data_IF_592869829465
#
_entry.id   IF_592869829465
#
_cell.length_a   1.000
_cell.length_b   1.000
_cell.length_c   1.000
_cell.angle_alpha   90.00
_cell.angle_beta   90.00
_cell.angle_gamma   90.00
#
_symmetry.space_group_name_H-M   'P 1'
#
loop_
_entity.id
_entity.type
_entity.pdbx_description
1 polymer ?
#
# COMPACT_ATOMS: atom_id res chain seq x y z
N UNK A 1 13.97 15.89 17.53
CA UNK A 1 13.19 17.26 17.57
C UNK A 1 13.36 18.31 18.10
N UNK A 2 14.65 19.20 17.81
CA UNK A 2 15.53 20.44 18.01
C UNK A 2 14.78 21.10 19.21
N UNK A 3 15.85 22.00 19.83
CA UNK A 3 15.05 23.05 20.95
C UNK A 3 14.50 24.00 20.64
N UNK A 4 14.91 24.46 19.47
CA UNK A 4 14.88 25.55 18.60
C UNK A 4 13.44 25.61 17.50
N UNK A 5 12.69 25.61 17.30
CA UNK A 5 11.68 25.48 16.24
C UNK A 5 11.70 26.75 15.43
N UNK A 6 12.51 27.40 15.17
CA UNK A 6 12.65 28.46 14.04
C UNK A 6 12.28 28.01 12.56
N UNK A 7 12.29 26.36 12.69
CA UNK A 7 11.69 25.65 11.41
C UNK A 7 10.82 25.92 10.65
N UNK A 8 10.40 25.84 9.11
CA UNK A 8 9.12 26.35 8.84
C UNK A 8 8.35 24.81 8.63
N UNK A 9 9.54 24.22 8.52
CA UNK A 9 8.89 22.65 8.03
C UNK A 9 9.07 21.83 9.08
N UNK A 10 8.89 20.65 9.68
CA UNK A 10 8.91 19.62 9.95
C UNK A 10 8.47 18.05 9.26
N UNK A 11 9.99 17.80 9.07
CA UNK A 11 9.74 16.39 7.77
C UNK A 11 9.69 15.36 8.97
N UNK A 12 9.05 13.86 8.71
CA UNK A 12 8.96 12.66 9.68
C UNK A 12 8.35 11.78 8.20
N UNK A 13 8.60 10.33 8.86
CA UNK A 13 7.91 9.26 8.12
C UNK A 13 6.70 9.04 9.05
N UNK A 14 6.15 7.94 8.26
CA UNK A 14 4.91 7.66 9.05
C UNK A 14 5.38 6.72 9.64
N UNK A 15 6.58 5.61 9.72
CA UNK A 15 6.89 4.75 10.61
C UNK A 15 7.35 5.13 12.04
N UNK A 16 7.80 6.35 12.02
CA UNK A 16 8.59 7.27 13.52
C UNK A 16 7.33 7.38 13.97
N UNK A 17 5.96 7.63 13.81
CA UNK A 17 4.98 7.91 14.40
C UNK A 17 4.71 6.94 15.08
N UNK A 18 5.09 5.33 14.81
CA UNK A 18 4.31 4.77 16.14
C UNK A 18 5.26 4.45 17.51
N UNK A 19 6.38 5.55 17.31
CA UNK A 19 7.15 5.58 18.88
C UNK A 19 6.11 6.67 19.19
N UNK A 20 5.86 5.96 20.69
CA UNK A 20 4.99 6.99 22.06
C UNK A 20 5.33 8.04 21.99
N UNK A 21 6.61 8.42 22.40
CA UNK A 21 7.08 9.36 23.00
C UNK A 21 6.86 10.73 21.98
N UNK A 22 7.00 9.89 20.72
CA UNK A 22 7.36 10.99 19.46
C UNK A 22 5.54 11.20 19.23
N UNK A 23 4.48 10.30 19.61
CA UNK A 23 3.58 10.67 19.16
C UNK A 23 2.84 12.03 20.28
N UNK A 24 3.66 11.59 21.70
CA UNK A 24 2.94 12.69 22.77
C UNK A 24 3.84 13.92 22.49
N UNK A 25 5.14 14.23 21.83
CA UNK A 25 5.66 15.41 21.58
C UNK A 25 4.79 15.99 20.11
N UNK A 26 4.36 15.15 19.17
CA UNK A 26 3.34 15.91 18.16
C UNK A 26 2.41 16.59 18.77
N UNK A 27 1.59 15.80 19.19
CA UNK A 27 0.43 15.77 20.21
C UNK A 27 0.16 17.40 20.99
N UNK A 28 1.31 17.54 21.59
CA UNK A 28 1.56 18.43 22.57
C UNK A 28 1.79 20.10 21.68
N UNK A 29 2.49 19.84 20.52
CA UNK A 29 3.14 20.67 19.70
C UNK A 29 1.70 21.38 18.91
N UNK A 30 0.88 20.09 18.47
CA UNK A 30 -0.01 20.79 17.31
C UNK A 30 -1.28 21.02 18.10
N UNK A 31 -1.65 20.93 19.69
CA UNK A 31 -2.52 21.60 20.33
C UNK A 31 -2.02 22.69 21.03
N UNK A 32 -0.46 23.01 21.06
CA UNK A 32 0.00 24.44 21.56
C UNK A 32 0.01 24.88 20.14
N UNK A 33 -0.85 25.04 19.11
CA UNK A 33 -0.57 25.72 17.88
C UNK A 33 0.82 26.03 17.23
N UNK A 34 1.90 25.15 17.62
CA UNK A 34 3.42 25.32 16.88
C UNK A 34 3.24 24.42 15.65
N UNK A 35 2.33 23.50 15.36
CA UNK A 35 2.17 22.86 14.33
C UNK A 35 0.81 22.97 14.12
N UNK A 36 0.71 24.42 12.81
CA UNK A 36 -0.54 24.92 12.44
C UNK A 36 -1.28 24.00 11.26
N UNK A 37 0.19 23.06 10.57
CA UNK A 37 -0.90 22.27 9.59
C UNK A 37 -0.18 20.95 9.47
N UNK A 38 -0.62 19.59 9.10
CA UNK A 38 -0.01 18.40 9.18
C UNK A 38 -0.72 17.92 7.67
N UNK A 39 0.53 17.67 6.75
CA UNK A 39 0.63 17.17 5.26
C UNK A 39 0.73 15.82 5.97
N UNK A 40 0.07 14.52 5.23
CA UNK A 40 0.28 13.20 5.34
C UNK A 40 0.45 12.64 3.72
N UNK A 41 1.22 12.29 3.09
CA UNK A 41 1.53 11.96 1.90
C UNK A 41 1.88 10.42 2.29
N UNK A 42 0.90 9.61 0.96
CA UNK A 42 0.90 8.44 1.19
C UNK A 42 -0.27 7.65 1.79
N UNK A 43 -1.24 8.82 2.13
CA UNK A 43 -2.32 8.50 3.46
C UNK A 43 -2.75 7.02 3.53
N UNK A 44 -3.17 6.52 2.55
CA UNK A 44 -3.61 5.15 2.10
C UNK A 44 -2.74 3.68 2.99
N UNK A 45 -1.61 4.12 3.46
CA UNK A 45 -0.63 2.93 4.29
C UNK A 45 -1.38 3.13 5.43
N UNK A 46 -1.98 4.10 5.73
CA UNK A 46 -2.93 4.61 7.46
C UNK A 46 -4.40 4.30 7.12
N UNK A 47 -4.91 3.64 6.05
CA UNK A 47 -6.30 3.17 6.73
C UNK A 47 -6.82 2.34 7.18
N UNK A 48 -6.25 1.28 7.76
CA UNK A 48 -6.17 0.06 9.26
C UNK A 48 -6.40 0.90 10.55
N UNK A 49 -7.69 1.50 10.97
CA UNK A 49 -7.62 2.12 11.71
C UNK A 49 -7.19 1.23 12.90
N UNK A 50 -7.07 -0.24 12.87
CA UNK A 50 -6.25 -1.05 14.36
C UNK A 50 -4.84 -1.20 13.60
N UNK A 51 -3.96 -0.66 12.86
CA UNK A 51 -2.56 -0.98 12.47
C UNK A 51 -2.10 0.35 13.49
N UNK A 52 -0.85 -0.09 13.78
CA UNK A 52 -0.06 0.75 14.58
C UNK A 52 0.01 2.14 13.75
N UNK A 53 0.03 2.15 12.72
CA UNK A 53 -0.09 3.21 11.73
C UNK A 53 -1.19 4.07 11.62
N UNK A 54 -2.05 3.58 11.38
CA UNK A 54 -3.40 3.84 11.69
C UNK A 54 -3.94 4.67 12.60
N UNK A 55 -3.11 3.70 13.98
CA UNK A 55 -4.01 4.85 15.08
C UNK A 55 -2.47 6.14 15.47
N UNK A 56 -1.61 5.79 14.93
CA UNK A 56 -0.32 6.71 15.33
C UNK A 56 -0.68 8.38 13.96
N UNK A 57 -1.46 8.22 13.54
CA UNK A 57 -1.60 9.62 12.59
C UNK A 57 -2.35 10.31 13.81
N UNK A 58 -3.58 9.79 14.17
CA UNK A 58 -4.36 10.83 15.26
C UNK A 58 -4.01 11.16 16.32
N UNK A 59 -2.11 11.14 16.45
CA UNK A 59 -1.53 12.28 17.09
C UNK A 59 -0.99 13.24 16.20
N UNK A 60 -1.13 13.71 15.19
CA UNK A 60 -1.11 14.95 14.00
C UNK A 60 -2.59 15.39 13.98
N UNK A 61 -2.60 15.95 15.73
CA UNK A 61 -4.35 17.12 15.64
C UNK A 61 -4.28 18.50 15.51
N UNK A 62 -3.65 18.75 14.17
CA UNK A 62 -3.32 20.24 13.50
C UNK A 62 -4.34 20.61 13.71
N UNK A 63 -4.79 21.68 13.08
CA UNK A 63 -6.50 23.04 12.73
C UNK A 63 -6.29 22.32 11.06
N UNK A 64 -4.87 22.62 10.44
CA UNK A 64 -5.29 22.33 9.06
C UNK A 64 -4.81 20.64 8.83
N UNK A 65 -5.59 19.73 8.15
CA UNK A 65 -5.06 18.72 7.74
C UNK A 65 -5.43 18.40 5.95
N UNK A 66 -4.19 17.77 5.70
CA UNK A 66 -4.38 17.56 3.94
C UNK A 66 -3.95 16.18 4.27
N UNK A 67 -4.48 15.63 3.15
CA UNK A 67 -3.97 14.16 2.73
C UNK A 67 -3.75 13.94 1.49
N UNK A 68 -2.58 13.08 1.13
CA UNK A 68 -2.49 13.28 -0.28
C UNK A 68 -2.20 11.90 -0.93
N UNK A 69 -2.88 11.84 -1.51
CA UNK A 69 -2.57 10.15 -2.41
C UNK A 69 -3.23 9.55 -3.57
N UNK A 70 -2.02 8.81 -4.52
CA UNK A 70 -2.72 8.75 -5.94
C UNK A 70 -3.85 7.64 -5.79
N UNK A 71 -4.06 6.76 -4.50
CA UNK A 71 -4.78 5.68 -4.62
C UNK A 71 -5.88 5.65 -3.51
N UNK A 72 -6.89 6.77 -3.39
CA UNK A 72 -7.11 6.57 -2.17
C UNK A 72 -8.50 5.67 -1.61
N UNK A 73 -8.99 4.48 -2.76
CA UNK A 73 -9.44 3.55 -2.42
C UNK A 73 -8.54 2.07 -3.00
N UNK A 74 -7.80 1.61 -2.22
CA UNK A 74 -7.21 0.55 -2.98
C UNK A 74 -7.81 -0.72 -2.90
N UNK A 75 -8.76 -1.38 -2.19
CA UNK A 75 -9.55 -2.54 -2.42
C UNK A 75 -10.88 -2.38 -2.12
N UNK A 76 -10.96 -1.24 -1.16
CA UNK A 76 -12.31 -1.08 -0.25
C UNK A 76 -12.80 0.32 0.24
N UNK A 77 -14.38 0.25 -0.14
CA UNK A 77 -15.00 1.69 0.25
C UNK A 77 -14.02 2.13 2.23
N UNK A 78 -14.42 0.54 2.99
CA UNK A 78 -13.78 0.73 3.90
C UNK A 78 -12.59 1.30 4.21
N UNK A 79 -11.76 1.40 3.61
CA UNK A 79 -10.21 1.88 3.34
C UNK A 79 -10.42 3.31 3.37
N UNK A 80 -11.40 3.91 3.63
CA UNK A 80 -12.13 5.39 3.56
C UNK A 80 -11.92 6.53 5.11
N UNK A 81 -12.30 4.84 6.04
CA UNK A 81 -12.62 5.51 7.02
C UNK A 81 -11.61 6.39 7.85
N UNK A 82 -10.65 5.58 7.86
CA UNK A 82 -9.24 5.85 8.84
C UNK A 82 -8.78 7.36 8.52
N UNK A 83 -9.03 7.49 7.19
CA UNK A 83 -8.29 8.68 6.51
C UNK A 83 -9.60 9.77 6.67
N UNK A 84 -10.74 9.62 6.43
CA UNK A 84 -11.81 10.63 6.44
C UNK A 84 -12.37 11.34 8.36
N UNK A 85 -12.10 10.10 8.99
CA UNK A 85 -12.01 9.98 10.76
C UNK A 85 -11.04 11.23 11.17
N UNK A 86 -9.78 11.01 10.76
CA UNK A 86 -8.34 12.17 10.83
C UNK A 86 -8.84 13.18 10.44
N UNK A 87 -9.06 13.27 9.27
CA UNK A 87 -9.94 14.96 8.72
C UNK A 87 -11.19 15.41 9.13
N UNK A 88 -11.40 14.76 10.40
CA UNK A 88 -12.61 14.70 10.93
C UNK A 88 -13.87 14.76 10.11
N UNK A 89 -13.60 14.90 9.22
CA UNK A 89 -14.90 14.66 8.35
C UNK A 89 -15.97 13.48 8.05
N UNK A 90 -15.76 12.20 9.33
CA UNK A 90 -16.27 11.47 9.64
C UNK A 90 -16.52 11.43 11.22
N UNK A 91 -17.95 11.33 11.70
CA UNK A 91 -18.34 11.17 13.17
C UNK A 91 -18.97 9.86 13.31
N UNK A 92 -19.27 9.20 12.45
CA UNK A 92 -19.18 7.67 12.68
C UNK A 92 -18.79 7.00 13.50
N UNK A 93 -18.65 5.81 14.48
CA UNK A 93 -18.41 5.11 14.44
C UNK A 93 -17.59 4.16 13.60
N UNK A 94 -16.22 3.34 13.89
CA UNK A 94 -16.24 2.01 12.67
C UNK A 94 -17.23 1.13 12.47
N UNK A 95 -18.16 0.67 13.41
CA UNK A 95 -19.69 0.30 12.93
C UNK A 95 -20.42 0.56 12.41
N UNK A 96 -20.67 1.84 13.09
CA UNK A 96 -21.64 2.92 11.72
C UNK A 96 -21.39 3.04 10.64
N UNK A 97 -20.39 3.16 10.66
CA UNK A 97 -19.64 3.34 8.61
C UNK A 97 -19.55 2.26 8.00
N UNK A 98 -19.40 0.79 8.95
CA UNK A 98 -19.50 -0.34 8.27
C UNK A 98 -21.26 -0.96 8.07
N UNK A 99 -22.13 -0.61 9.14
CA UNK A 99 -23.52 -0.89 8.91
C UNK A 99 -23.80 0.06 7.49
N UNK A 100 -23.59 1.00 7.33
CA UNK A 100 -23.88 2.13 6.48
C UNK A 100 -23.46 1.72 4.93
N UNK A 101 -22.19 1.57 4.76
CA UNK A 101 -21.20 1.04 3.49
C UNK A 101 -20.99 -0.23 3.10
N UNK A 102 -21.43 -1.25 3.92
CA UNK A 102 -21.12 -2.46 3.91
C UNK A 102 -22.03 -3.64 4.04
N UNK A 103 -22.13 -4.46 2.70
CA UNK A 103 -22.93 -5.65 3.51
C UNK A 103 -22.53 -6.69 4.30
N UNK A 104 -22.60 -6.99 5.54
CA UNK A 104 -22.16 -8.16 6.15
C UNK A 104 -22.63 -9.06 5.66
N UNK A 105 -21.72 -10.11 5.90
CA UNK A 105 -22.16 -12.01 5.45
C UNK A 105 -21.18 -12.93 5.58
N UNK A 106 -21.02 -13.85 5.34
CA UNK A 106 -20.35 -15.34 5.09
C UNK A 106 -20.32 -15.74 6.69
N UNK A 107 -19.55 -16.72 7.42
CA UNK A 107 -19.68 -17.45 8.76
C UNK A 107 -20.00 -16.58 9.34
N UNK A 108 -20.89 -16.61 10.45
CA UNK A 108 -20.84 -15.61 11.70
C UNK A 108 -21.59 -14.09 11.37
N UNK A 109 -21.19 -14.09 9.80
CA UNK A 109 -21.85 -12.50 9.46
C UNK A 109 -20.54 -11.37 9.86
N UNK A 110 -19.21 -11.89 10.07
CA UNK A 110 -18.84 -10.90 10.44
C UNK A 110 -18.10 -10.34 9.19
N UNK A 111 -17.73 -10.85 7.87
CA UNK A 111 -17.12 -10.47 6.94
C UNK A 111 -18.13 -9.84 5.97
N UNK A 112 -17.34 -8.85 5.02
CA UNK A 112 -17.62 -7.38 4.02
C UNK A 112 -17.62 -8.67 2.86
N UNK A 113 -19.01 -8.89 2.72
CA UNK A 113 -19.27 -9.78 1.23
C UNK A 113 -19.43 -8.17 0.11
N UNK A 114 -19.84 -7.02 0.42
CA UNK A 114 -20.35 -6.15 -0.45
C UNK A 114 -20.05 -4.67 0.06
N UNK A 115 -20.59 -4.40 -0.55
CA UNK A 115 -20.52 -2.28 -0.87
C UNK A 115 -22.09 -2.02 -1.14
N UNK A 116 -22.86 -1.13 -0.20
CA UNK A 116 -24.20 -0.29 -0.46
C UNK A 116 -23.74 1.41 -0.08
N UNK A 117 -24.52 2.19 -0.55
CA UNK A 117 -25.08 3.77 -0.75
C UNK A 117 -23.69 4.41 -0.98
N UNK A 118 -23.18 3.41 -2.16
CA UNK A 118 -21.41 4.47 -2.44
C UNK A 118 -21.36 5.48 -3.23
N UNK A 119 -22.73 6.04 -3.89
CA UNK A 119 -23.23 7.29 -4.52
C UNK A 119 -23.10 7.73 -3.69
N UNK A 120 -23.86 7.84 -2.68
CA UNK A 120 -23.71 8.94 -0.98
C UNK A 120 -22.28 9.23 -0.53
N UNK A 121 -21.69 7.78 -0.45
CA UNK A 121 -20.40 8.45 0.04
C UNK A 121 -19.60 9.23 -1.05
N UNK A 122 -19.39 8.85 -2.22
CA UNK A 122 -18.90 9.68 -3.70
C UNK A 122 -19.12 11.00 -3.50
N UNK A 123 -20.79 11.55 -3.44
CA UNK A 123 -20.87 12.57 -3.44
C UNK A 123 -20.69 13.41 -1.89
N UNK A 124 -20.29 12.86 -0.80
CA UNK A 124 -19.74 13.02 0.45
C UNK A 124 -18.01 13.81 0.13
N UNK A 125 -17.68 12.68 -0.39
CA UNK A 125 -15.87 12.85 -0.61
C UNK A 125 -16.09 13.95 -1.81
N UNK A 126 -16.73 14.41 -2.68
CA UNK A 126 -16.51 15.08 -3.69
C UNK A 126 -16.54 17.03 -2.68
N UNK A 127 -17.62 16.72 -1.78
CA UNK A 127 -17.30 18.06 -0.99
C UNK A 127 -16.12 18.23 -0.34
N UNK A 128 -15.07 17.12 -0.06
CA UNK A 128 -13.68 17.48 0.30
C UNK A 128 -12.27 17.12 -0.28
N UNK A 129 -12.71 16.24 -1.28
CA UNK A 129 -11.80 15.66 -2.16
C UNK A 129 -11.29 16.19 -3.41
N UNK A 130 -9.99 16.76 -3.66
CA UNK A 130 -10.13 16.94 -4.93
C UNK A 130 -9.24 15.90 -5.81
N UNK A 131 -9.62 15.81 -6.96
CA UNK A 131 -9.25 14.65 -7.35
C UNK A 131 -8.74 14.82 -8.97
N UNK A 132 -7.65 14.65 -9.79
CA UNK A 132 -7.02 14.77 -11.15
C UNK A 132 -6.27 13.58 -11.71
N UNK A 133 -7.11 13.51 -12.74
CA UNK A 133 -6.55 12.40 -13.28
C UNK A 133 -5.58 12.51 -14.46
N UNK A 134 -4.50 11.84 -14.73
CA UNK A 134 -3.15 12.40 -15.80
C UNK A 134 -4.29 12.36 -17.15
N UNK A 135 -5.40 11.51 -17.83
CA UNK A 135 -5.57 11.76 -18.74
C UNK A 135 -6.84 13.11 -19.02
N UNK A 136 -7.32 13.53 -17.89
CA UNK A 136 -8.04 14.72 -17.65
C UNK A 136 -7.14 16.01 -17.32
N UNK A 137 -5.73 15.73 -17.31
CA UNK A 137 -5.24 17.24 -17.10
C UNK A 137 -3.49 17.44 -17.86
N UNK A 138 -3.17 16.24 -18.23
CA UNK A 138 -2.12 16.30 -19.40
C UNK A 138 -2.29 15.30 -20.81
N UNK A 139 -1.61 16.28 -21.67
CA UNK A 139 -1.55 15.72 -23.19
C UNK A 139 -0.68 14.39 -23.00
N UNK A 140 -0.78 13.53 -23.18
CA UNK A 140 0.55 12.74 -23.37
C UNK A 140 0.00 11.08 -23.97
N UNK A 141 1.01 11.16 -24.64
CA UNK A 141 0.64 9.72 -25.18
C UNK A 141 0.02 8.81 -24.55
N UNK A 142 -0.60 7.92 -25.13
CA UNK A 142 -0.84 6.78 -25.06
C UNK A 142 -0.31 5.59 -24.07
N UNK A 143 -0.27 4.89 -23.52
CA UNK A 143 0.81 4.36 -22.32
C UNK A 143 0.24 3.09 -23.60
N UNK A 144 1.85 2.02 -23.89
CA UNK A 144 1.81 0.32 -24.54
C UNK A 144 2.55 0.29 -23.51
N UNK A 145 1.46 -1.21 -23.21
CA UNK A 145 2.24 -2.56 -22.22
C UNK A 145 2.36 -3.62 -23.33
N UNK A 146 3.24 -3.50 -23.28
CA UNK A 146 3.75 -5.11 -24.05
C UNK A 146 4.31 -6.10 -23.04
N UNK A 147 3.81 -7.42 -23.43
CA UNK A 147 3.90 -8.64 -22.30
C UNK A 147 5.19 -9.16 -23.11
N UNK A 148 6.54 -9.49 -23.01
CA UNK A 148 7.58 -10.14 -23.39
C UNK A 148 7.45 -11.54 -22.25
N UNK A 149 7.22 -12.65 -23.01
CA UNK A 149 7.42 -13.97 -22.40
C UNK A 149 8.63 -14.80 -22.61
N UNK A 150 9.35 -15.03 -21.03
CA UNK A 150 10.71 -15.30 -21.66
C UNK A 150 11.14 -17.25 -20.89
N UNK A 151 11.62 -17.89 -21.54
CA UNK A 151 11.66 -19.49 -21.25
C UNK A 151 12.68 -19.02 -20.18
N UNK A 152 12.29 -19.81 -19.66
CA UNK A 152 13.44 -20.49 -18.09
C UNK A 152 14.49 -21.12 -19.05
N UNK A 153 15.78 -20.80 -18.71
CA UNK A 153 17.03 -21.69 -18.63
C UNK A 153 16.76 -23.04 -18.07
N UNK A 154 17.44 -24.26 -18.28
CA UNK A 154 17.69 -25.59 -18.26
C UNK A 154 17.83 -25.85 -16.65
N UNK A 155 18.68 -24.67 -15.89
CA UNK A 155 18.78 -24.47 -14.24
C UNK A 155 17.65 -23.97 -13.36
N UNK A 156 17.23 -22.86 -13.75
CA UNK A 156 16.10 -22.17 -13.70
C UNK A 156 15.14 -22.74 -13.57
N UNK A 157 14.87 -23.85 -14.69
CA UNK A 157 13.21 -24.57 -14.48
C UNK A 157 13.29 -25.92 -13.69
N UNK A 158 14.70 -26.61 -13.42
CA UNK A 158 14.71 -27.34 -12.34
C UNK A 158 14.67 -26.83 -10.79
N UNK A 159 15.32 -25.23 -10.64
CA UNK A 159 15.03 -25.06 -9.30
C UNK A 159 12.96 -24.56 -9.27
N UNK A 160 12.67 -24.26 -10.50
CA UNK A 160 10.65 -24.25 -10.26
C UNK A 160 10.19 -25.28 -10.16
N UNK A 161 10.73 -26.44 -10.91
CA UNK A 161 10.19 -27.36 -10.51
C UNK A 161 10.29 -28.23 -9.59
N UNK A 162 11.57 -28.12 -8.57
CA UNK A 162 11.97 -28.98 -7.46
C UNK A 162 10.37 -28.13 -6.55
N UNK A 163 10.45 -26.75 -6.71
CA UNK A 163 9.58 -25.91 -5.75
C UNK A 163 7.97 -26.15 -6.17
N UNK A 164 8.08 -26.15 -7.01
CA UNK A 164 6.40 -26.89 -8.08
C UNK A 164 5.99 -27.98 -7.02
N UNK A 165 7.24 -28.92 -7.20
CA UNK A 165 6.88 -30.56 -6.75
C UNK A 165 6.77 -30.33 -5.31
N UNK A 166 7.82 -29.92 -4.35
CA UNK A 166 7.77 -29.60 -3.07
C UNK A 166 5.90 -29.18 -2.46
N UNK A 167 5.59 -28.02 -3.36
CA UNK A 167 4.03 -27.88 -3.04
C UNK A 167 3.29 -28.78 -3.36
N UNK A 168 3.02 -29.30 -4.15
CA UNK A 168 2.33 -30.63 -4.62
C UNK A 168 2.43 -31.76 -3.73
N UNK A 169 3.52 -32.17 -3.45
CA UNK A 169 3.65 -33.45 -2.88
C UNK A 169 3.31 -32.67 -1.14
N UNK A 170 3.48 -31.56 -0.63
CA UNK A 170 3.02 -31.21 0.82
C UNK A 170 1.83 -30.09 0.77
N UNK A 171 1.12 -30.33 -0.40
CA UNK A 171 -0.03 -29.60 -0.23
C UNK A 171 -0.92 -29.68 0.96
N UNK A 172 -1.57 -30.63 1.63
CA UNK A 172 -2.38 -30.92 2.81
C UNK A 172 -1.66 -30.07 3.92
N UNK A 173 -0.22 -30.31 4.45
CA UNK A 173 0.58 -29.58 5.19
C UNK A 173 0.70 -28.09 4.99
N UNK A 174 0.48 -27.44 3.72
CA UNK A 174 1.10 -26.04 3.73
C UNK A 174 -0.38 -25.70 4.04
N UNK A 175 -1.26 -26.04 3.43
CA UNK A 175 -3.08 -25.39 3.81
C UNK A 175 -3.37 -25.16 5.68
N UNK A 176 -2.48 -26.28 6.48
CA UNK A 176 -2.45 -25.80 7.42
C UNK A 176 -1.93 -24.80 8.32
N UNK A 177 -1.12 -24.53 7.23
CA UNK A 177 0.36 -23.34 7.84
C UNK A 177 -0.91 -21.86 8.10
N UNK A 178 -0.32 -20.97 8.99
CA UNK A 178 -1.29 -20.07 9.84
C UNK A 178 -0.65 -18.99 8.26
N UNK A 179 0.12 -19.10 7.36
CA UNK A 179 -0.07 -18.35 5.95
C UNK A 179 0.80 -19.37 4.82
N UNK A 180 -0.47 -19.92 4.01
CA UNK A 180 0.22 -20.81 3.10
C UNK A 180 0.70 -20.18 2.06
N UNK A 181 0.53 -19.05 1.60
CA UNK A 181 1.13 -18.28 0.79
C UNK A 181 2.86 -17.82 1.03
N UNK A 182 3.21 -17.91 1.85
CA UNK A 182 4.48 -18.08 2.06
C UNK A 182 5.35 -19.01 1.01
N UNK A 183 4.84 -20.50 1.01
CA UNK A 183 4.79 -21.13 0.03
C UNK A 183 4.78 -21.14 -1.58
N UNK A 184 4.12 -20.51 -1.58
CA UNK A 184 3.64 -19.74 -3.08
C UNK A 184 4.65 -18.90 -3.50
N UNK A 185 5.39 -17.98 -2.86
CA UNK A 185 6.61 -17.11 -2.79
C UNK A 185 7.73 -17.93 -3.69
N UNK A 186 7.92 -19.20 -3.01
CA UNK A 186 9.42 -19.71 -3.84
C UNK A 186 9.31 -19.78 -4.91
N UNK A 187 8.07 -20.20 -5.32
CA UNK A 187 7.76 -19.84 -7.06
C UNK A 187 7.85 -18.57 -7.70
N UNK A 188 7.38 -17.39 -7.01
CA UNK A 188 7.90 -16.75 -7.70
C UNK A 188 9.61 -16.05 -7.40
N UNK A 189 9.99 -16.32 -6.25
CA UNK A 189 11.41 -16.47 -6.06
C UNK A 189 11.98 -17.22 -7.85
N UNK A 190 11.53 -18.28 -7.59
CA UNK A 190 12.61 -19.20 -8.23
C UNK A 190 12.37 -18.65 -10.07
N UNK A 191 11.13 -17.90 -10.50
CA UNK A 191 10.97 -17.05 -11.83
C UNK A 191 11.50 -15.56 -11.56
N UNK A 192 11.72 -15.04 -10.70
CA UNK A 192 12.35 -13.90 -10.28
C UNK A 192 13.88 -13.32 -10.02
N UNK A 193 14.31 -14.18 -9.26
CA UNK A 193 15.74 -14.57 -8.95
C UNK A 193 16.05 -15.70 -8.40
N UNK A 194 16.41 -16.94 -8.94
CA UNK A 194 16.57 -18.32 -8.14
C UNK A 194 17.68 -18.17 -7.45
N UNK A 195 18.56 -17.16 -7.55
CA UNK A 195 19.81 -17.46 -6.38
C UNK A 195 19.65 -17.06 -5.10
N UNK A 196 17.86 -16.71 -5.15
CA UNK A 196 18.05 -16.83 -3.05
C UNK A 196 17.59 -18.07 -3.01
N UNK A 197 16.80 -19.27 -3.93
CA UNK A 197 16.60 -20.66 -3.54
C UNK A 197 18.00 -21.84 -3.55
N UNK A 198 19.28 -21.39 -3.79
CA UNK A 198 19.85 -22.14 -4.29
C UNK A 198 20.94 -21.46 -3.92
N UNK A 199 22.54 -22.15 -3.83
CA UNK A 199 23.62 -21.70 -3.11
C UNK A 199 25.10 -21.83 -4.44
N UNK A 200 24.23 -21.90 -5.28
CA UNK A 200 24.80 -22.00 -6.47
C UNK A 200 24.47 -20.68 -7.19
N UNK A 201 25.29 -20.38 -7.95
CA UNK A 201 25.12 -19.00 -9.18
C UNK A 201 24.21 -19.46 -10.53
N UNK A 202 22.93 -18.68 -10.45
CA UNK A 202 22.00 -19.65 -12.05
C UNK A 202 21.42 -18.49 -12.33
N UNK A 203 21.61 -18.39 -13.70
CA UNK A 203 21.63 -17.57 -14.72
C UNK A 203 20.14 -17.01 -14.24
N UNK A 204 20.00 -15.93 -14.55
CA UNK A 204 18.56 -14.99 -13.88
C UNK A 204 17.69 -14.58 -15.42
N UNK A 205 17.06 -15.42 -16.22
CA UNK A 205 16.61 -14.99 -17.30
C UNK A 205 16.30 -13.43 -17.26
N UNK A 206 15.46 -13.17 -16.53
CA UNK A 206 14.97 -11.66 -16.58
C UNK A 206 15.46 -11.31 -16.30
N UNK A 207 16.64 -11.08 -15.58
CA UNK A 207 17.43 -10.02 -15.19
C UNK A 207 18.56 -9.41 -16.13
N UNK A 208 18.75 -10.74 -17.52
CA UNK A 208 19.47 -10.72 -18.56
C UNK A 208 18.68 -9.68 -19.14
N UNK A 209 17.88 -10.31 -19.66
CA UNK A 209 16.35 -9.73 -20.28
C UNK A 209 16.38 -8.01 -20.00
N UNK A 210 16.39 -7.60 -19.00
CA UNK A 210 16.34 -6.61 -18.23
C UNK A 210 17.43 -5.37 -18.19
N UNK A 211 18.45 -6.15 -18.69
CA UNK A 211 19.66 -5.40 -18.92
C UNK A 211 19.86 -4.67 -20.37
N UNK A 212 19.21 -6.11 -21.45
CA UNK A 212 19.48 -5.90 -22.63
C UNK A 212 18.58 -4.33 -22.65
N UNK A 213 17.42 -5.02 -22.22
CA UNK A 213 16.35 -3.57 -22.83
C UNK A 213 16.59 -2.58 -22.27
N UNK A 214 17.36 -1.99 -20.84
CA UNK A 214 18.11 -0.77 -20.20
C UNK A 214 19.64 -0.37 -21.42
N UNK A 215 19.78 -1.10 -22.06
CA UNK A 215 20.86 -0.68 -22.84
C UNK A 215 20.81 -0.54 -23.95
N UNK A 216 19.72 -1.16 -24.59
CA UNK A 216 18.38 -0.61 -25.95
C UNK A 216 18.52 0.79 -25.15
N UNK A 217 17.44 1.03 -24.43
CA UNK A 217 17.03 2.35 -24.11
C UNK A 217 17.75 3.44 -23.72
N UNK A 218 18.58 3.38 -23.19
CA UNK A 218 20.17 4.19 -22.70
C UNK A 218 20.77 4.57 -24.50
N UNK A 219 21.07 3.58 -25.43
CA UNK A 219 21.82 3.99 -26.20
C UNK A 219 20.62 4.90 -27.61
N UNK A 220 19.37 4.39 -27.32
CA UNK A 220 18.18 5.06 -28.28
C UNK A 220 18.04 6.15 -27.66
N UNK A 221 19.04 7.01 -26.45
CA UNK A 221 18.63 8.61 -25.55
C UNK A 221 17.44 8.28 -24.83
N UNK A 222 17.07 7.76 -24.64
CA UNK A 222 16.20 7.16 -23.39
C UNK A 222 16.08 7.52 -22.36
N UNK A 223 15.83 8.41 -21.52
CA UNK A 223 15.94 8.47 -19.74
C UNK A 223 15.36 7.47 -18.99
#
# INVERSE_FOLDING_TARGET
LGKDHSEFFLITNIETLRDANIQVKIKTMCQAGVIGMTIIDEIHKCKNPTSKQGKAIHCCCSYYKLALTGTPIMNAAIDLYNVLKWLEVENHTLTQFKNHYCIMGGFGGYQIVGYKNLDKLHNRLNKYMLRRRKQDVLDLPPKIYTDELLEMDVAQQQIYNEAEKYIQDNIDKILLLPNPLTELIRLRQATGNPNILTTHEVNNVKYKRMQEIIYEVVNNGGK
#
